data_IF_516467353770
#
_entry.id   IF_516467353770
#
_cell.length_a   1.000
_cell.length_b   1.000
_cell.length_c   1.000
_cell.angle_alpha   90.00
_cell.angle_beta   90.00
_cell.angle_gamma   90.00
#
_symmetry.space_group_name_H-M   'P 1'
#
loop_
_entity.id
_entity.type
_entity.pdbx_description
1 polymer ?
#
# COMPACT_ATOMS: atom_id res chain seq x y z
N UNK A 1 -11.38 47.63 -18.85
CA UNK A 1 -11.04 46.20 -19.49
C UNK A 1 -10.43 45.16 -18.34
N UNK A 2 -11.63 44.11 -17.24
CA UNK A 2 -11.34 43.42 -16.60
C UNK A 2 -10.00 42.59 -16.85
N UNK A 3 -8.61 42.42 -16.29
CA UNK A 3 -8.13 40.94 -16.74
C UNK A 3 -8.06 40.31 -15.51
N UNK A 4 -8.69 38.73 -16.56
CA UNK A 4 -9.36 37.52 -15.16
C UNK A 4 -7.29 36.71 -15.15
N UNK A 5 -7.36 36.95 -14.30
CA UNK A 5 -6.36 36.41 -13.87
C UNK A 5 -6.18 34.76 -13.77
N UNK A 6 -6.24 33.87 -14.72
CA UNK A 6 -6.05 32.60 -14.48
C UNK A 6 -5.23 31.94 -14.46
N UNK A 7 -4.61 32.06 -12.79
CA UNK A 7 -3.18 31.57 -12.54
C UNK A 7 -3.53 30.20 -11.40
N UNK A 8 -2.55 29.71 -11.28
CA UNK A 8 -2.44 28.98 -9.61
C UNK A 8 -2.48 27.22 -10.05
N UNK A 9 -3.44 26.86 -9.68
CA UNK A 9 -3.84 24.94 -9.15
C UNK A 9 -3.87 24.68 -10.51
N UNK A 10 -3.23 24.65 -11.58
CA UNK A 10 -3.19 23.48 -12.70
C UNK A 10 -1.54 22.89 -12.58
N UNK A 11 -0.43 24.05 -12.15
CA UNK A 11 0.87 23.74 -12.04
C UNK A 11 1.29 22.83 -10.70
N UNK A 12 0.43 23.67 -9.04
CA UNK A 12 0.97 23.13 -8.18
C UNK A 12 0.69 21.92 -8.20
N UNK A 13 -0.41 21.20 -8.24
CA UNK A 13 -1.08 19.93 -8.36
C UNK A 13 -0.61 19.17 -9.51
N UNK A 14 0.23 19.52 -10.44
CA UNK A 14 1.07 18.83 -11.26
C UNK A 14 2.25 18.06 -10.89
N UNK A 15 2.80 19.09 -10.10
CA UNK A 15 4.44 18.99 -9.54
C UNK A 15 4.20 17.94 -8.32
N UNK A 16 3.17 18.02 -7.22
CA UNK A 16 2.76 16.96 -6.33
C UNK A 16 2.71 15.96 -6.86
N UNK A 17 1.59 15.38 -8.07
CA UNK A 17 1.34 14.42 -8.56
C UNK A 17 2.79 13.89 -9.28
N UNK A 18 3.30 14.68 -10.02
CA UNK A 18 4.98 13.89 -10.55
C UNK A 18 5.89 13.33 -9.31
N UNK A 19 5.89 14.38 -8.44
CA UNK A 19 7.12 13.84 -6.90
C UNK A 19 5.93 12.59 -6.17
N UNK A 20 4.44 12.55 -6.16
CA UNK A 20 3.93 10.79 -5.56
C UNK A 20 4.36 9.79 -6.60
N UNK A 21 4.49 10.11 -7.77
CA UNK A 21 4.62 9.44 -8.62
C UNK A 21 5.94 8.93 -8.61
N UNK A 22 7.09 9.42 -9.09
CA UNK A 22 8.50 9.16 -8.95
C UNK A 22 8.93 8.66 -7.43
N UNK A 23 8.24 8.96 -5.95
CA UNK A 23 8.38 8.07 -4.73
C UNK A 23 8.30 6.83 -4.94
N UNK A 24 6.58 6.87 -5.78
CA UNK A 24 6.23 5.19 -5.91
C UNK A 24 6.89 4.23 -6.93
N UNK A 25 7.39 4.75 -7.81
CA UNK A 25 8.25 4.25 -8.90
C UNK A 25 9.81 3.94 -7.67
N UNK A 26 10.31 4.64 -6.83
CA UNK A 26 11.51 4.60 -5.84
C UNK A 26 11.14 3.24 -4.65
N UNK A 27 9.87 3.22 -4.44
CA UNK A 27 9.25 2.47 -3.43
C UNK A 27 9.41 0.83 -4.38
N UNK A 28 8.71 1.08 -5.74
CA UNK A 28 8.42 -0.70 -6.22
C UNK A 28 9.68 -0.91 -7.27
N UNK A 29 10.92 0.15 -7.07
CA UNK A 29 12.16 -0.11 -7.40
C UNK A 29 12.85 -1.56 -6.16
N UNK A 30 12.80 -0.63 -4.55
CA UNK A 30 13.42 -1.28 -3.80
C UNK A 30 12.56 -2.36 -3.05
N UNK A 31 11.23 -2.42 -3.52
CA UNK A 31 10.72 -3.91 -3.14
C UNK A 31 10.90 -5.08 -3.85
N UNK A 32 11.04 -4.44 -5.28
CA UNK A 32 11.31 -5.54 -6.17
C UNK A 32 13.02 -5.60 -5.69
N UNK A 33 13.99 -5.21 -6.18
CA UNK A 33 15.02 -5.37 -5.26
C UNK A 33 15.25 -6.22 -3.88
N UNK A 34 14.16 -6.10 -2.60
CA UNK A 34 14.33 -7.08 -1.74
C UNK A 34 13.63 -8.39 -2.14
N UNK A 35 12.60 -8.12 -2.79
CA UNK A 35 12.08 -9.71 -3.43
C UNK A 35 13.18 -10.36 -4.16
N UNK A 36 14.21 -9.91 -4.84
CA UNK A 36 15.52 -10.32 -5.60
C UNK A 36 16.29 -11.24 -4.48
N UNK A 37 16.72 -10.24 -3.47
CA UNK A 37 17.66 -10.96 -2.36
C UNK A 37 16.82 -12.05 -1.77
N UNK A 38 15.91 -12.35 -1.52
CA UNK A 38 14.79 -12.95 -0.45
C UNK A 38 14.74 -14.31 -1.19
N UNK A 39 14.41 -13.90 -2.66
CA UNK A 39 14.50 -15.32 -3.67
C UNK A 39 15.61 -16.05 -4.17
N UNK A 40 17.07 -15.16 -3.50
CA UNK A 40 18.57 -15.85 -3.48
C UNK A 40 18.96 -16.57 -3.05
N UNK A 41 18.08 -16.19 -1.81
CA UNK A 41 18.43 -17.37 -0.23
C UNK A 41 18.31 -19.33 -0.75
N UNK A 42 18.67 -19.61 -0.32
CA UNK A 42 19.12 -21.33 -0.84
C UNK A 42 18.28 -22.33 0.57
N UNK A 43 18.24 -21.03 1.56
CA UNK A 43 17.93 -21.96 2.91
C UNK A 43 18.77 -23.03 3.62
N UNK A 44 19.96 -23.18 3.26
CA UNK A 44 21.35 -24.08 3.54
C UNK A 44 22.30 -23.05 4.33
N UNK A 45 22.41 -22.01 4.20
CA UNK A 45 23.64 -21.52 4.64
C UNK A 45 23.00 -20.63 6.31
N UNK A 46 24.38 -20.86 6.95
CA UNK A 46 24.20 -20.99 8.66
C UNK A 46 23.55 -19.21 9.21
N UNK A 47 23.16 -18.23 8.22
CA UNK A 47 22.68 -16.96 8.30
C UNK A 47 21.73 -16.75 7.40
N UNK A 48 20.87 -17.85 6.78
CA UNK A 48 20.07 -17.34 6.05
C UNK A 48 19.07 -17.13 6.33
N UNK A 49 18.50 -17.53 8.05
CA UNK A 49 17.08 -16.79 8.60
C UNK A 49 17.31 -15.63 9.31
N UNK A 50 19.20 -14.85 9.66
CA UNK A 50 19.17 -13.83 9.81
C UNK A 50 19.10 -12.79 8.82
N UNK A 51 19.94 -13.69 7.47
CA UNK A 51 19.47 -12.46 6.44
C UNK A 51 18.45 -12.17 5.85
N UNK A 52 17.53 -13.51 5.90
CA UNK A 52 15.65 -12.88 5.52
C UNK A 52 15.06 -12.15 6.04
N UNK A 53 15.25 -12.56 8.05
CA UNK A 53 15.17 -11.45 8.92
C UNK A 53 15.21 -10.18 8.43
N UNK A 54 16.46 -9.26 8.95
CA UNK A 54 16.78 -7.85 7.77
C UNK A 54 16.43 -7.85 6.31
N UNK A 55 15.96 -8.28 5.76
CA UNK A 55 15.27 -8.23 4.47
C UNK A 55 13.74 -7.71 4.76
N UNK A 56 13.03 -8.15 5.82
CA UNK A 56 11.87 -8.38 6.10
C UNK A 56 11.34 -7.06 6.58
N UNK A 57 12.62 -7.01 7.82
CA UNK A 57 12.67 -5.78 8.61
C UNK A 57 12.80 -4.27 7.38
N UNK A 58 13.83 -4.43 6.36
CA UNK A 58 13.93 -3.56 5.52
C UNK A 58 12.78 -3.56 4.80
N UNK A 59 12.10 -4.44 4.52
CA UNK A 59 10.86 -4.29 3.57
C UNK A 59 9.43 -3.40 4.27
N UNK A 60 9.53 -3.48 5.62
CA UNK A 60 8.77 -2.65 6.76
C UNK A 60 9.02 -1.65 6.72
N UNK A 61 10.51 -1.23 6.54
CA UNK A 61 10.89 0.25 6.56
C UNK A 61 10.60 0.39 5.19
N UNK A 62 10.53 0.32 4.11
CA UNK A 62 9.48 0.34 2.98
C UNK A 62 8.24 0.97 2.84
N UNK A 63 7.10 -0.37 3.29
CA UNK A 63 6.29 -0.24 3.29
C UNK A 63 5.82 1.11 4.31
N UNK A 64 6.25 1.33 5.79
CA UNK A 64 6.48 2.41 6.42
C UNK A 64 6.69 3.73 5.77
N UNK A 65 7.40 3.70 5.23
CA UNK A 65 7.84 4.56 3.88
C UNK A 65 7.10 5.10 3.06
N UNK A 66 6.04 4.41 2.62
CA UNK A 66 5.33 4.60 1.40
C UNK A 66 4.14 5.49 2.12
N UNK A 67 3.42 4.65 3.34
CA UNK A 67 2.66 5.51 3.99
C UNK A 67 2.32 6.85 4.62
N UNK A 68 4.33 6.98 5.17
CA UNK A 68 4.23 8.66 4.70
C UNK A 68 3.86 9.66 3.61
N UNK A 69 3.99 8.92 2.66
CA UNK A 69 3.97 9.72 1.21
C UNK A 69 2.40 10.67 1.43
N UNK A 70 2.78 11.89 1.08
CA UNK A 70 1.79 13.23 0.86
C UNK A 70 0.87 12.68 -0.68
N UNK A 71 -0.35 11.49 0.12
CA UNK A 71 -0.99 11.61 -1.00
C UNK A 71 -2.30 13.04 -2.32
N UNK A 72 -2.22 12.81 -3.21
CA UNK A 72 -2.38 13.83 -4.00
C UNK A 72 -4.28 13.90 -3.83
N UNK A 73 -4.81 14.59 -3.64
CA UNK A 73 -6.13 15.20 -3.20
C UNK A 73 -7.18 13.95 -4.25
N UNK A 74 -6.85 14.00 -5.58
CA UNK A 74 -7.92 13.03 -6.32
C UNK A 74 -7.70 11.64 -6.44
N UNK A 75 -6.73 11.21 -5.52
CA UNK A 75 -6.18 9.95 -4.57
C UNK A 75 -6.23 9.61 -3.86
N UNK A 76 -7.35 10.47 -2.36
CA UNK A 76 -7.05 10.39 -1.28
C UNK A 76 -7.46 8.76 -0.82
N UNK A 77 -8.30 7.86 -1.51
CA UNK A 77 -8.58 6.27 -1.06
C UNK A 77 -7.12 5.73 -0.60
N UNK A 78 -5.85 6.11 -1.77
CA UNK A 78 -4.79 5.60 -1.43
C UNK A 78 -4.49 5.33 -0.06
N UNK A 79 -4.54 6.58 0.50
CA UNK A 79 -3.88 7.01 2.08
C UNK A 79 -4.47 6.03 3.13
N UNK A 80 -5.46 5.46 3.46
CA UNK A 80 -5.94 4.47 3.92
C UNK A 80 -5.30 3.02 3.42
N UNK A 81 -5.21 2.94 2.39
CA UNK A 81 -4.87 1.30 1.74
C UNK A 81 -3.34 1.38 2.14
N UNK A 82 -2.49 2.29 2.07
CA UNK A 82 -1.25 2.36 2.15
C UNK A 82 -0.86 2.40 4.31
N UNK A 83 -1.49 2.82 4.65
CA UNK A 83 -1.98 2.90 5.75
C UNK A 83 -2.03 1.07 6.12
N UNK A 84 -2.92 0.52 5.83
CA UNK A 84 -3.63 -0.73 5.89
C UNK A 84 -2.14 -1.57 5.24
N UNK A 85 -1.34 -1.21 4.06
CA UNK A 85 -0.51 -1.91 4.01
C UNK A 85 0.91 -2.00 4.89
N UNK A 86 0.88 -1.12 5.30
CA UNK A 86 2.33 -0.43 6.56
C UNK A 86 1.78 -1.97 7.65
N UNK A 87 0.31 -0.98 8.02
CA UNK A 87 -0.21 -1.99 9.31
C UNK A 87 0.08 -3.38 9.27
N UNK A 88 -0.42 -4.12 7.89
CA UNK A 88 -0.26 -5.99 7.64
C UNK A 88 1.21 -5.94 7.27
N UNK A 89 2.25 -5.58 6.83
CA UNK A 89 3.56 -5.41 6.65
C UNK A 89 4.18 -5.55 7.89
N UNK A 90 4.32 -4.48 8.77
CA UNK A 90 5.05 -4.88 10.14
C UNK A 90 4.02 -5.82 10.98
N UNK A 91 2.94 -6.11 11.10
CA UNK A 91 2.48 -7.77 11.75
C UNK A 91 2.83 -8.92 11.30
N UNK A 92 3.08 -8.80 9.90
CA UNK A 92 3.88 -9.81 9.50
C UNK A 92 5.49 -10.02 9.23
N UNK A 93 5.80 -9.27 9.75
CA UNK A 93 7.21 -8.97 10.02
C UNK A 93 7.95 -9.72 11.45
N UNK A 94 6.70 -8.92 12.56
CA UNK A 94 6.94 -9.13 13.77
C UNK A 94 6.12 -11.05 13.89
N UNK A 95 5.57 -11.32 12.78
CA UNK A 95 5.45 -12.95 13.12
C UNK A 95 6.07 -13.41 12.65
N UNK A 96 7.36 -13.24 11.51
CA UNK A 96 8.20 -13.74 11.22
C UNK A 96 9.49 -13.73 12.46
N UNK A 97 9.43 -13.10 12.96
CA UNK A 97 9.93 -13.09 13.80
C UNK A 97 9.91 -13.84 14.94
N UNK A 98 8.42 -13.91 15.46
CA UNK A 98 8.29 -15.01 16.16
C UNK A 98 8.07 -16.81 15.96
N UNK A 99 8.38 -16.77 14.55
CA UNK A 99 8.14 -17.93 13.77
C UNK A 99 9.66 -19.10 14.09
N UNK A 100 10.70 -17.54 14.26
CA UNK A 100 12.25 -18.04 14.60
C UNK A 100 12.55 -18.03 15.83
N UNK A 101 12.50 -17.68 16.66
CA UNK A 101 13.21 -17.13 18.08
C UNK A 101 13.37 -18.06 18.86
N UNK A 102 12.06 -19.19 19.02
CA UNK A 102 12.05 -20.25 19.56
C UNK A 102 13.91 -21.41 19.52
N UNK A 103 14.41 -20.82 18.33
CA UNK A 103 15.60 -21.63 17.79
C UNK A 103 15.04 -22.87 16.80
N UNK A 104 13.74 -23.27 17.07
CA UNK A 104 12.77 -23.97 15.62
C UNK A 104 12.28 -23.13 15.24
N UNK A 105 11.62 -23.60 13.99
CA UNK A 105 10.41 -22.59 13.28
C UNK A 105 9.25 -22.93 13.64
N UNK A 106 8.53 -22.13 13.65
CA UNK A 106 6.74 -22.36 14.50
C UNK A 106 6.22 -22.32 13.37
N UNK A 107 5.16 -23.03 12.79
CA UNK A 107 4.59 -22.87 11.50
C UNK A 107 3.46 -22.38 12.05
N UNK A 108 2.85 -22.12 13.13
CA UNK A 108 1.69 -20.89 13.33
C UNK A 108 1.49 -20.01 13.75
N UNK A 109 3.18 -19.30 13.54
CA UNK A 109 3.42 -17.62 13.85
C UNK A 109 3.63 -17.59 11.63
N UNK A 110 4.57 -18.60 11.29
CA UNK A 110 4.79 -18.40 9.77
C UNK A 110 3.69 -18.50 9.01
N UNK A 111 2.36 -19.08 9.03
CA UNK A 111 1.28 -19.20 8.48
C UNK A 111 0.42 -17.96 9.04
N UNK A 112 0.47 -17.37 9.75
CA UNK A 112 0.09 -15.97 10.33
C UNK A 112 0.71 -14.65 9.48
N UNK A 113 2.49 -14.76 9.67
CA UNK A 113 2.59 -14.00 9.01
C UNK A 113 2.51 -13.98 7.52
N UNK A 114 2.27 -15.08 6.30
CA UNK A 114 2.28 -15.44 5.63
C UNK A 114 0.81 -14.47 5.07
N UNK A 115 -0.27 -15.03 6.05
CA UNK A 115 -1.42 -14.10 5.87
C UNK A 115 -1.32 -12.92 5.61
N UNK A 116 -0.57 -11.92 7.26
CA UNK A 116 0.05 -10.96 6.95
C UNK A 116 0.48 -9.82 5.92
N UNK A 117 1.34 -10.61 5.08
CA UNK A 117 2.53 -10.49 4.74
C UNK A 117 1.02 -10.58 2.90
N UNK A 118 0.36 -11.12 2.73
CA UNK A 118 -0.35 -11.20 1.86
C UNK A 118 -1.67 -10.54 1.70
N UNK A 119 -1.92 -9.91 3.21
CA UNK A 119 -2.50 -8.90 2.68
C UNK A 119 -2.38 -7.30 2.83
N UNK A 120 -1.20 -6.84 2.94
CA UNK A 120 -0.56 -6.25 2.43
C UNK A 120 0.24 -5.71 1.01
N UNK A 121 0.44 -7.17 0.37
CA UNK A 121 0.80 -7.14 -0.79
C UNK A 121 -1.16 -6.85 -1.61
N UNK A 122 -2.15 -7.11 -1.08
CA UNK A 122 -3.41 -6.91 -1.88
C UNK A 122 -3.73 -5.80 -1.67
N UNK A 123 -2.76 -5.21 -0.54
CA UNK A 123 -3.46 -3.52 -0.33
C UNK A 123 -2.67 -2.89 -1.41
N UNK A 124 -1.19 -2.91 -1.77
CA UNK A 124 -0.21 -2.54 -2.43
C UNK A 124 -1.04 -2.70 -3.84
N UNK A 125 -1.55 -4.00 -4.42
CA UNK A 125 -1.59 -4.23 -5.59
C UNK A 125 -2.83 -3.18 -5.91
N UNK A 126 -4.01 -2.36 -4.75
CA UNK A 126 -5.17 -1.93 -5.19
C UNK A 126 -4.40 -0.23 -5.54
N UNK A 127 -3.32 0.14 -4.41
CA UNK A 127 -2.54 1.28 -4.97
C UNK A 127 -2.18 1.31 -6.33
N UNK A 128 -1.50 0.58 -6.72
CA UNK A 128 -1.35 0.27 -8.20
C UNK A 128 -1.97 0.55 -9.18
N UNK A 129 -3.24 -0.46 -9.23
CA UNK A 129 -4.31 -0.40 -9.70
C UNK A 129 -5.06 1.14 -9.89
N UNK A 130 -5.27 1.66 -8.58
CA UNK A 130 -5.33 2.98 -9.03
C UNK A 130 -4.84 4.21 -9.39
N UNK A 131 -3.56 3.95 -9.47
CA UNK A 131 -2.26 5.38 -9.96
C UNK A 131 -2.17 4.51 -11.71
N UNK A 132 -2.54 3.66 -11.82
CA UNK A 132 -2.94 3.53 -13.17
C UNK A 132 -3.95 3.83 -14.26
N UNK A 133 -5.11 3.71 -13.26
CA UNK A 133 -6.30 4.21 -13.76
C UNK A 133 -7.13 2.95 -14.01
N UNK A 134 -7.05 2.29 -13.35
CA UNK A 134 -7.41 0.67 -13.63
C UNK A 134 -9.05 0.44 -12.72
N UNK A 135 -9.97 -0.29 -12.63
CA UNK A 135 -10.80 -0.62 -11.85
C UNK A 135 -10.69 -1.90 -11.07
N UNK A 136 -10.45 -1.48 -9.42
CA UNK A 136 -9.92 -2.85 -9.01
C UNK A 136 -11.63 -3.31 -8.56
N UNK A 137 -10.54 -5.07 -8.83
CA UNK A 137 -11.62 -5.87 -9.13
C UNK A 137 -11.55 -6.91 -7.91
N UNK A 138 -12.24 -6.55 -6.68
CA UNK A 138 -12.95 -7.28 -5.79
C UNK A 138 -13.75 -7.15 -5.00
N UNK A 139 -14.74 -8.40 -4.77
CA UNK A 139 -16.06 -7.78 -4.18
C UNK A 139 -16.28 -7.44 -2.89
N UNK A 140 -14.77 -6.99 -2.13
CA UNK A 140 -14.65 -6.99 -0.78
C UNK A 140 -14.47 -5.22 -1.05
N UNK A 141 -13.77 -4.89 -1.86
CA UNK A 141 -13.73 -3.03 -2.17
C UNK A 141 -14.52 -2.71 -2.57
N UNK A 142 -15.46 -2.19 -1.62
CA UNK A 142 -16.13 -0.32 -2.05
C UNK A 142 -15.58 0.57 -2.08
N UNK A 143 -15.15 1.45 -3.26
CA UNK A 143 -15.16 2.33 -3.56
C UNK A 143 -16.70 2.87 -3.06
N UNK A 144 -16.20 4.57 -2.53
CA UNK A 144 -16.91 5.30 -2.06
C UNK A 144 -16.65 6.72 -2.82
N UNK A 145 -17.78 6.38 -3.87
CA UNK A 145 -17.79 7.49 -4.67
C UNK A 145 -18.61 8.73 -4.33
N UNK A 146 -18.17 9.65 -4.51
CA UNK A 146 -19.35 11.39 -4.16
C UNK A 146 -19.92 11.79 -4.94
N UNK A 147 -20.49 10.28 -5.48
CA UNK A 147 -21.42 10.84 -6.76
C UNK A 147 -22.95 9.94 -6.29
N UNK A 148 -22.79 9.46 -5.00
CA UNK A 148 -23.64 8.66 -4.52
C UNK A 148 -25.05 9.18 -3.73
N UNK A 149 -24.77 10.79 -3.45
CA UNK A 149 -25.70 11.73 -3.08
C UNK A 149 -27.26 12.16 -4.01
N UNK A 150 -27.90 11.42 -4.13
CA UNK A 150 -28.79 11.26 -5.25
C UNK A 150 -29.90 10.14 -5.15
N UNK A 151 -30.38 10.11 -4.03
CA UNK A 151 -31.67 9.54 -3.94
C UNK A 151 -32.33 10.53 -3.73
N UNK A 152 -33.19 11.22 -4.28
CA UNK A 152 -34.17 12.00 -4.20
C UNK A 152 -35.73 11.77 -3.40
N UNK A 153 -35.67 13.16 -2.31
CA UNK A 153 -36.69 13.30 -1.71
C UNK A 153 -37.98 13.52 -2.43
N UNK A 154 -38.49 12.74 -2.58
CA UNK A 154 -40.32 13.05 -3.16
C UNK A 154 -41.34 12.10 -2.85
N UNK A 155 -40.61 11.91 -1.54
CA UNK A 155 -42.11 11.52 -0.46
C UNK A 155 -43.30 12.37 -0.86
N UNK A 156 -43.70 13.46 -1.41
CA UNK A 156 -45.62 13.62 -1.01
C UNK A 156 -46.41 12.70 -1.57
N UNK A 157 -47.62 13.60 -1.25
CA UNK A 157 -48.81 12.93 -0.94
C UNK A 157 -49.97 12.68 -1.50
N UNK A 158 -50.94 11.92 -1.43
CA UNK A 158 -53.05 11.55 -1.92
C UNK A 158 -52.83 11.54 -3.19
N UNK A 159 -54.46 11.35 -3.49
CA UNK A 159 -55.36 10.99 -2.30
C UNK A 159 -55.87 9.50 -2.81
#
# INVERSE_FOLDING_TARGET
>A
MTALLLTGCGSEAADELGTYQASMDTFCENISYLNDQINALDGTGESDVETLLGHLDTLDEQFAQMAELTVPDKFATIDNLADEASENMSMAVSYYHEAYDSGTYNPTYGDAAYEYYTRANVRLGYILQILHGEEILDDNVRYISDEDDSEDDSGEVSP
#
